data_IF_913538837041
#
_entry.id   IF_913538837041
#
_cell.length_a   1.000
_cell.length_b   1.000
_cell.length_c   1.000
_cell.angle_alpha   90.00
_cell.angle_beta   90.00
_cell.angle_gamma   90.00
#
_symmetry.space_group_name_H-M   'P 1'
#
loop_
_entity.id
_entity.type
_entity.pdbx_description
1 polymer ?
#
# COMPACT_ATOMS: atom_id res chain seq x y z
N UNK A 1 19.30 -44.31 22.11
CA UNK A 1 19.55 -43.94 20.70
C UNK A 1 18.93 -43.24 20.04
N UNK A 2 19.85 -42.40 20.07
CA UNK A 2 19.17 -40.42 19.36
C UNK A 2 18.95 -40.76 17.86
N UNK A 3 17.87 -40.55 17.30
CA UNK A 3 17.69 -40.31 16.29
C UNK A 3 18.05 -39.09 15.42
N UNK A 4 19.32 -39.08 14.74
CA UNK A 4 19.14 -37.15 14.26
C UNK A 4 18.53 -37.07 12.82
N UNK A 5 17.89 -35.97 12.82
CA UNK A 5 16.75 -35.51 12.27
C UNK A 5 17.45 -35.40 10.56
N UNK A 6 17.03 -36.18 9.52
CA UNK A 6 17.39 -36.35 8.48
C UNK A 6 17.32 -34.74 7.47
N UNK A 7 18.45 -34.14 7.69
CA UNK A 7 18.91 -32.70 6.86
C UNK A 7 18.61 -33.24 5.30
N UNK A 8 18.82 -34.33 4.32
CA UNK A 8 18.57 -34.66 3.41
C UNK A 8 17.63 -34.31 2.47
N UNK A 9 16.43 -34.19 3.53
CA UNK A 9 14.99 -34.12 2.87
C UNK A 9 14.72 -32.41 2.88
N UNK A 10 15.15 -31.16 3.61
CA UNK A 10 15.21 -30.33 3.43
C UNK A 10 15.97 -29.53 2.68
N UNK A 11 16.89 -29.95 2.23
CA UNK A 11 17.76 -29.25 1.22
C UNK A 11 17.44 -29.35 -0.26
N UNK A 12 16.66 -30.69 -0.15
CA UNK A 12 15.96 -31.09 -1.73
C UNK A 12 14.84 -30.45 -1.81
N UNK A 13 13.62 -30.41 -1.00
CA UNK A 13 12.34 -29.27 -1.04
C UNK A 13 12.83 -28.22 -1.25
N UNK A 14 14.25 -27.19 -0.34
CA UNK A 14 14.30 -25.87 -1.02
C UNK A 14 14.73 -26.09 -1.97
N UNK A 15 15.87 -26.88 -3.15
CA UNK A 15 16.16 -26.85 -4.13
C UNK A 15 15.30 -26.61 -5.38
N UNK A 16 14.08 -27.77 -5.67
CA UNK A 16 13.36 -28.24 -5.82
C UNK A 16 12.22 -27.08 -6.13
N UNK A 17 11.95 -26.00 -4.98
CA UNK A 17 11.07 -24.70 -4.68
C UNK A 17 11.70 -23.13 -5.39
N UNK A 18 12.76 -23.43 -4.95
CA UNK A 18 14.01 -22.55 -5.89
C UNK A 18 14.27 -23.04 -7.55
N UNK A 19 13.88 -23.95 -7.81
CA UNK A 19 14.19 -24.17 -9.34
C UNK A 19 12.66 -23.75 -9.95
N UNK A 20 11.58 -24.63 -9.04
CA UNK A 20 10.44 -23.96 -9.71
C UNK A 20 9.81 -22.37 -9.96
N UNK A 21 10.60 -21.67 -8.91
CA UNK A 21 10.17 -20.27 -8.84
C UNK A 21 11.26 -19.63 -9.54
N UNK A 22 12.32 -19.98 -10.21
CA UNK A 22 13.03 -19.55 -11.20
C UNK A 22 12.24 -19.99 -12.56
N UNK A 23 11.55 -20.92 -13.04
CA UNK A 23 10.59 -21.51 -14.07
C UNK A 23 9.51 -21.06 -13.83
N UNK A 24 9.36 -20.70 -13.07
CA UNK A 24 8.08 -19.48 -13.19
C UNK A 24 7.95 -17.74 -13.43
N UNK A 25 8.55 -17.53 -12.83
CA UNK A 25 9.32 -15.95 -13.48
C UNK A 25 9.50 -15.82 -14.52
N UNK A 26 10.39 -17.21 -15.49
CA UNK A 26 10.52 -17.32 -16.99
C UNK A 26 9.79 -17.03 -17.83
N UNK A 27 8.54 -18.38 -17.43
CA UNK A 27 6.80 -17.85 -17.48
C UNK A 27 6.11 -16.91 -17.75
N UNK A 28 6.58 -16.16 -16.48
CA UNK A 28 4.89 -14.48 -16.18
C UNK A 28 5.99 -14.07 -17.19
N UNK A 29 7.53 -13.68 -17.10
CA UNK A 29 8.41 -12.64 -17.82
C UNK A 29 8.07 -13.11 -19.49
N UNK A 30 7.69 -14.30 -19.84
CA UNK A 30 7.77 -14.39 -21.34
C UNK A 30 6.45 -14.30 -21.91
N UNK A 31 5.15 -15.08 -20.53
CA UNK A 31 3.65 -14.29 -21.18
C UNK A 31 3.39 -12.72 -21.19
N UNK A 32 4.19 -12.32 -20.12
CA UNK A 32 3.94 -10.68 -19.74
C UNK A 32 4.90 -9.98 -21.57
N UNK A 33 6.01 -10.68 -22.06
CA UNK A 33 6.63 -10.17 -23.22
C UNK A 33 5.66 -10.82 -24.43
N UNK A 34 4.87 -11.50 -24.15
CA UNK A 34 3.59 -11.37 -25.13
C UNK A 34 2.72 -11.15 -25.24
N UNK A 35 1.69 -10.90 -24.24
CA UNK A 35 1.10 -9.41 -23.96
C UNK A 35 1.36 -8.27 -24.01
N UNK A 36 2.78 -7.81 -23.77
CA UNK A 36 3.31 -6.36 -24.56
C UNK A 36 3.03 -6.60 -25.74
N UNK A 37 3.92 -7.62 -26.34
CA UNK A 37 3.78 -7.72 -28.24
C UNK A 37 2.88 -8.09 -28.75
N UNK A 38 1.49 -8.40 -28.32
CA UNK A 38 0.09 -8.86 -28.69
C UNK A 38 -0.52 -7.04 -28.44
N UNK A 39 -0.24 -6.03 -27.53
CA UNK A 39 -1.17 -5.00 -27.73
C UNK A 39 0.80 -4.04 -27.33
N UNK A 40 1.19 -3.50 -28.55
CA UNK A 40 2.42 -2.91 -28.30
C UNK A 40 1.18 -1.13 -27.53
N UNK A 41 0.24 -0.77 -27.34
CA UNK A 41 0.20 0.15 -26.55
C UNK A 41 0.22 0.29 -25.22
N UNK A 42 0.35 -1.03 -24.79
CA UNK A 42 1.03 -1.11 -23.54
C UNK A 42 1.72 -0.43 -22.65
N UNK A 43 3.24 -0.84 -24.42
CA UNK A 43 4.42 0.06 -23.50
C UNK A 43 4.53 1.20 -25.04
N UNK A 44 3.54 1.99 -24.99
CA UNK A 44 3.72 3.02 -25.98
C UNK A 44 4.81 3.83 -25.56
N UNK A 45 6.31 3.33 -26.29
CA UNK A 45 7.46 4.36 -26.43
C UNK A 45 7.00 5.37 -27.70
N UNK A 46 6.84 6.44 -27.49
CA UNK A 46 7.33 7.94 -28.08
C UNK A 46 8.01 7.63 -29.25
N UNK A 47 8.19 8.82 -29.75
CA UNK A 47 7.26 9.95 -29.67
C UNK A 47 5.71 9.90 -30.20
N UNK A 48 5.13 10.78 -29.14
CA UNK A 48 3.80 11.02 -29.49
C UNK A 48 3.23 12.64 -30.10
N UNK A 49 2.42 12.86 -30.84
CA UNK A 49 2.14 14.36 -31.14
C UNK A 49 1.30 14.70 -31.10
N UNK A 50 -0.26 14.07 -29.93
CA UNK A 50 -1.09 14.34 -29.12
C UNK A 50 -1.11 14.53 -28.01
N UNK A 51 -1.31 16.03 -27.15
CA UNK A 51 -0.57 16.56 -26.07
C UNK A 51 -1.84 15.60 -24.78
N UNK A 52 -3.09 15.20 -25.30
CA UNK A 52 -3.55 14.24 -24.52
C UNK A 52 -3.19 13.25 -24.26
N UNK A 53 -2.57 12.35 -25.16
CA UNK A 53 -1.93 11.17 -25.10
C UNK A 53 -0.46 11.47 -24.30
N UNK A 54 0.49 12.22 -24.35
CA UNK A 54 1.60 12.82 -23.77
C UNK A 54 1.30 13.04 -22.11
N UNK A 55 0.00 13.72 -22.12
CA UNK A 55 0.14 14.12 -20.28
C UNK A 55 -0.84 12.67 -19.85
N UNK A 56 -1.26 12.23 -20.41
CA UNK A 56 -2.27 10.45 -19.74
C UNK A 56 -0.81 9.50 -19.90
N UNK A 57 0.20 9.54 -20.48
CA UNK A 57 1.49 8.76 -20.69
C UNK A 57 2.32 9.21 -18.90
N UNK A 58 2.14 10.17 -19.18
CA UNK A 58 3.26 11.17 -17.78
C UNK A 58 2.26 11.29 -16.91
N UNK A 59 1.32 11.26 -16.68
CA UNK A 59 0.67 10.53 -15.45
C UNK A 59 0.33 9.53 -15.06
N UNK A 60 0.08 8.35 -15.78
CA UNK A 60 0.50 6.78 -15.87
C UNK A 60 1.57 6.73 -15.44
N UNK A 61 2.97 7.47 -15.55
CA UNK A 61 4.17 6.84 -14.81
C UNK A 61 4.01 7.47 -13.69
N UNK A 62 3.64 8.56 -13.29
CA UNK A 62 3.34 9.11 -12.08
C UNK A 62 2.48 7.82 -10.99
N UNK A 63 1.29 7.08 -11.39
CA UNK A 63 0.88 6.27 -11.18
C UNK A 63 1.93 5.20 -10.64
N UNK A 64 2.44 4.51 -12.11
CA UNK A 64 3.23 3.39 -11.35
C UNK A 64 4.53 3.60 -10.57
N UNK A 65 5.01 4.65 -10.03
CA UNK A 65 5.98 4.86 -9.25
C UNK A 65 5.32 5.37 -7.86
N UNK A 66 4.40 6.52 -7.59
CA UNK A 66 3.28 5.61 -6.73
C UNK A 66 3.23 4.53 -6.08
N UNK A 67 2.34 3.65 -6.76
CA UNK A 67 2.21 2.26 -6.58
C UNK A 67 3.39 1.51 -6.25
N UNK A 68 4.41 1.56 -6.98
CA UNK A 68 5.83 1.14 -6.36
C UNK A 68 5.93 1.18 -5.57
N UNK A 69 6.28 2.55 -4.80
CA UNK A 69 6.50 3.11 -3.24
C UNK A 69 4.95 2.51 -2.35
N UNK A 70 4.03 3.04 -2.71
CA UNK A 70 3.25 2.66 -1.75
C UNK A 70 2.79 0.97 -1.15
N UNK A 71 3.40 0.05 -2.05
CA UNK A 71 3.44 -1.28 -2.22
C UNK A 71 4.65 -1.78 -1.49
N UNK A 72 5.30 -1.23 -1.64
CA UNK A 72 6.91 -1.22 -0.77
C UNK A 72 6.57 -0.55 0.68
N UNK A 73 6.46 0.06 0.76
CA UNK A 73 6.11 0.73 2.04
C UNK A 73 5.04 0.30 2.81
N UNK A 74 3.66 -0.03 2.60
CA UNK A 74 2.96 -0.84 3.28
C UNK A 74 2.82 -2.47 3.37
N UNK A 75 3.18 -3.12 2.75
CA UNK A 75 3.34 -4.57 2.42
C UNK A 75 4.80 -5.32 2.49
N UNK A 76 6.05 -4.31 2.19
CA UNK A 76 7.39 -4.95 2.13
C UNK A 76 8.19 -4.83 3.52
N UNK A 77 7.87 -3.22 4.05
CA UNK A 77 8.63 -2.33 4.86
C UNK A 77 7.62 -1.70 5.99
N UNK A 78 6.66 -3.02 6.60
CA UNK A 78 5.91 -2.44 7.89
C UNK A 78 6.73 -1.64 9.10
N UNK A 79 6.09 -0.64 9.35
CA UNK A 79 6.91 -0.64 10.79
C UNK A 79 7.05 -1.83 11.73
N UNK A 80 8.09 -2.06 12.47
CA UNK A 80 7.94 -3.23 12.75
C UNK A 80 8.59 -3.05 14.47
N UNK A 81 7.49 -3.64 15.60
CA UNK A 81 7.83 -3.22 16.96
C UNK A 81 7.82 -4.41 17.68
N UNK A 82 9.02 -4.42 18.45
CA UNK A 82 8.82 -5.12 19.58
C UNK A 82 7.95 -5.05 21.19
N UNK A 83 7.38 -6.41 21.12
CA UNK A 83 6.45 -5.90 22.45
C UNK A 83 6.96 -7.30 23.55
N UNK A 84 6.57 -6.84 24.65
CA UNK A 84 6.24 -5.77 25.39
C UNK A 84 7.33 -4.63 25.11
N UNK A 85 5.84 -3.61 24.46
CA UNK A 85 7.26 -2.52 24.13
C UNK A 85 8.23 -1.22 25.66
N UNK A 86 9.37 -1.30 25.05
CA UNK A 86 10.46 -0.81 26.10
C UNK A 86 9.65 0.50 26.19
N UNK A 87 9.99 1.37 27.71
CA UNK A 87 9.49 3.01 28.13
C UNK A 87 10.35 3.72 26.84
N UNK A 88 11.30 3.18 25.89
CA UNK A 88 12.39 3.54 24.96
C UNK A 88 11.87 3.22 23.43
N UNK A 89 10.77 2.32 23.27
CA UNK A 89 10.26 1.56 22.24
C UNK A 89 10.24 2.65 21.18
N UNK A 90 10.01 3.64 21.25
CA UNK A 90 9.90 4.62 19.55
C UNK A 90 11.14 5.10 19.41
N UNK A 91 11.65 5.54 20.44
CA UNK A 91 13.32 6.24 20.03
C UNK A 91 14.00 4.91 19.68
N UNK A 92 14.01 3.48 20.07
CA UNK A 92 14.58 2.43 19.72
C UNK A 92 14.14 1.85 18.23
N UNK A 93 12.63 2.36 17.73
CA UNK A 93 12.14 2.07 16.79
C UNK A 93 12.63 3.18 15.70
N UNK A 94 12.79 4.56 16.04
CA UNK A 94 13.47 5.56 15.39
C UNK A 94 15.02 5.30 15.18
N UNK A 95 15.54 5.03 15.88
CA UNK A 95 17.29 4.74 15.67
C UNK A 95 17.33 3.07 14.62
N UNK A 96 16.47 2.28 14.91
CA UNK A 96 16.45 1.09 14.14
C UNK A 96 16.34 1.17 12.88
N UNK A 97 14.76 1.51 12.71
CA UNK A 97 14.36 1.75 11.26
C UNK A 97 14.76 3.47 10.34
N UNK A 98 15.01 4.22 11.32
CA UNK A 98 15.41 5.05 10.95
C UNK A 98 14.07 6.37 10.83
N UNK A 99 14.52 7.97 10.32
CA UNK A 99 13.37 8.46 10.45
C UNK A 99 12.43 8.34 9.63
N UNK A 100 12.61 7.53 7.94
CA UNK A 100 11.93 6.95 7.27
C UNK A 100 10.46 6.49 7.11
N UNK A 101 10.59 5.33 8.28
CA UNK A 101 9.28 4.84 8.54
C UNK A 101 8.58 5.68 9.72
N UNK A 102 9.13 6.75 9.78
CA UNK A 102 8.34 7.88 10.79
C UNK A 102 7.48 8.84 9.82
N UNK A 103 8.45 9.05 8.46
CA UNK A 103 8.23 10.32 7.43
C UNK A 103 6.75 9.67 6.78
N UNK A 104 6.91 7.84 6.64
CA UNK A 104 5.79 6.97 5.76
C UNK A 104 4.65 7.54 6.95
N UNK A 105 4.34 7.75 8.16
CA UNK A 105 3.48 7.78 8.60
C UNK A 105 2.58 8.70 8.64
N UNK A 106 2.98 10.41 7.31
CA UNK A 106 2.65 10.91 7.66
C UNK A 106 1.84 11.01 6.12
N UNK A 107 0.92 11.52 5.95
CA UNK A 107 -0.31 11.81 4.73
C UNK A 107 -1.09 10.44 4.70
N UNK A 108 -1.00 10.13 5.85
CA UNK A 108 -1.77 8.38 5.79
C UNK A 108 -3.19 8.81 7.45
N UNK A 109 -3.97 8.01 6.29
CA UNK A 109 -5.67 8.13 7.53
C UNK A 109 -5.29 7.67 8.80
N UNK A 110 -5.37 6.35 8.65
CA UNK A 110 -5.00 5.11 9.72
C UNK A 110 -3.70 4.55 9.95
N UNK A 111 -3.16 4.26 11.18
CA UNK A 111 -2.04 2.92 11.37
C UNK A 111 -3.10 2.04 11.47
N UNK A 112 -2.84 0.76 10.96
CA UNK A 112 -3.16 -0.43 10.88
C UNK A 112 -1.82 -1.32 11.15
N UNK A 113 -2.26 -1.79 12.69
CA UNK A 113 -1.84 -2.51 13.34
C UNK A 113 -1.91 -4.43 13.40
N UNK A 114 -0.81 -5.20 13.06
CA UNK A 114 -1.19 -6.09 12.74
C UNK A 114 -0.25 -6.98 13.78
N UNK A 115 -0.77 -8.17 14.54
CA UNK A 115 0.29 -9.10 16.24
C UNK A 115 0.49 -10.01 15.49
N UNK A 116 1.95 -10.19 15.96
CA UNK A 116 2.56 -11.79 15.48
C UNK A 116 2.84 -12.54 16.66
N UNK A 117 3.34 -13.65 16.41
CA UNK A 117 3.76 -14.13 17.96
C UNK A 117 5.08 -14.60 17.82
N UNK A 118 5.28 -14.39 16.58
CA UNK A 118 7.05 -14.51 16.24
C UNK A 118 7.61 -13.85 15.10
N UNK A 119 9.18 -13.78 14.50
CA UNK A 119 9.69 -13.27 13.72
C UNK A 119 9.21 -13.81 12.67
N UNK A 120 9.34 -15.21 12.33
CA UNK A 120 9.64 -15.88 11.67
C UNK A 120 7.49 -15.54 10.67
N UNK A 121 7.03 -15.78 11.78
CA UNK A 121 5.40 -15.47 11.13
C UNK A 121 5.06 -13.96 11.04
N UNK A 122 5.49 -12.94 11.52
CA UNK A 122 5.69 -11.77 11.43
C UNK A 122 6.61 -11.79 9.80
N UNK A 123 7.65 -12.29 9.47
CA UNK A 123 8.39 -12.22 8.24
C UNK A 123 7.58 -12.46 7.27
N UNK A 124 7.14 -13.67 7.59
CA UNK A 124 5.89 -15.25 6.73
C UNK A 124 4.45 -13.68 6.41
N UNK A 125 4.25 -13.39 7.41
CA UNK A 125 2.27 -12.86 7.01
C UNK A 125 2.79 -10.69 6.65
N UNK A 126 4.14 -10.32 6.55
CA UNK A 126 4.21 -9.04 5.96
C UNK A 126 4.51 -9.85 4.48
N UNK A 127 4.95 -11.24 3.80
CA UNK A 127 4.83 -11.35 2.71
C UNK A 127 3.56 -12.17 2.23
N UNK A 128 2.49 -11.91 3.24
CA UNK A 128 0.99 -13.12 2.99
C UNK A 128 0.10 -12.20 2.83
N UNK A 129 -0.56 -11.55 4.13
CA UNK A 129 -1.51 -10.69 4.76
C UNK A 129 -1.14 -9.81 3.86
N UNK A 130 -0.12 -8.76 4.58
CA UNK A 130 0.04 -7.70 3.70
C UNK A 130 0.09 -7.36 2.34
N UNK A 131 0.31 -8.30 1.90
CA UNK A 131 0.68 -8.46 0.70
C UNK A 131 -0.54 -8.79 -0.46
N UNK A 132 -1.82 -9.22 0.28
CA UNK A 132 -3.34 -9.52 -0.10
C UNK A 132 -3.80 -8.35 0.58
N UNK A 133 -3.78 -7.67 1.32
CA UNK A 133 -4.87 -6.31 2.15
C UNK A 133 -4.08 -5.05 0.90
N UNK A 134 -2.70 -4.76 0.64
CA UNK A 134 -2.52 -3.86 -0.63
C UNK A 134 -2.88 -3.36 -1.84
N UNK A 135 -3.43 -4.56 -2.49
CA UNK A 135 -4.04 -4.32 -3.88
C UNK A 135 -5.85 -4.20 -3.28
N UNK A 136 -5.83 -4.78 -2.44
CA UNK A 136 -7.67 -4.42 -1.91
C UNK A 136 -7.58 -2.87 -1.50
N UNK A 137 -7.04 -2.49 -0.31
CA UNK A 137 -6.80 -1.36 0.30
C UNK A 137 -6.48 0.24 -1.05
N UNK A 138 -5.58 -0.55 -2.00
CA UNK A 138 -5.22 0.30 -3.32
C UNK A 138 -6.86 0.70 -4.14
N UNK A 139 -7.33 -0.66 -4.70
CA UNK A 139 -8.64 -0.79 -5.08
C UNK A 139 -9.77 0.08 -4.65
N UNK A 140 -9.76 -0.04 -3.55
CA UNK A 140 -10.51 1.26 -2.65
C UNK A 140 -10.49 2.40 -2.24
N UNK A 141 -9.18 2.57 -2.51
CA UNK A 141 -8.62 4.03 -2.03
C UNK A 141 -8.70 4.77 -3.16
N UNK A 142 -7.56 4.16 -4.13
CA UNK A 142 -7.19 4.74 -5.22
C UNK A 142 -8.37 5.34 -6.15
N UNK A 143 -8.02 6.86 -6.82
CA UNK A 143 -9.04 7.04 -8.03
C UNK A 143 -8.12 7.50 -9.31
N UNK A 144 -8.07 6.56 -10.06
CA UNK A 144 -7.61 6.70 -11.91
C UNK A 144 -7.58 8.04 -12.07
N UNK A 145 -6.35 8.80 -11.93
CA UNK A 145 -6.47 10.22 -12.59
C UNK A 145 -6.84 11.07 -11.97
N UNK A 146 -7.77 10.59 -10.50
CA UNK A 146 -8.10 11.56 -9.72
C UNK A 146 -7.54 11.64 -8.82
N UNK A 147 -6.53 10.94 -7.74
CA UNK A 147 -5.96 10.78 -6.75
C UNK A 147 -4.64 11.79 -6.97
N UNK A 148 -4.65 12.58 -5.54
CA UNK A 148 -3.30 13.50 -6.01
C UNK A 148 -2.28 12.26 -5.09
N UNK A 149 -1.58 11.81 -5.81
CA UNK A 149 -0.71 11.07 -5.56
C UNK A 149 0.39 11.31 -5.32
N UNK A 150 0.72 12.78 -5.46
CA UNK A 150 2.07 13.73 -5.08
C UNK A 150 2.21 13.62 -3.91
N UNK A 151 1.44 14.04 -2.96
CA UNK A 151 0.88 13.85 -1.78
C UNK A 151 1.68 12.70 -0.88
N UNK A 152 2.19 11.92 -1.91
CA UNK A 152 2.28 10.08 -0.69
C UNK A 152 0.96 9.94 0.07
N UNK A 153 -0.42 10.88 -0.27
CA UNK A 153 -1.65 10.20 0.78
C UNK A 153 -1.55 8.51 0.28
N UNK A 154 -2.37 7.57 0.93
CA UNK A 154 -2.57 6.19 1.06
C UNK A 154 -3.48 6.26 2.57
N UNK A 155 -4.47 4.77 2.46
CA UNK A 155 -5.60 5.04 3.51
C UNK A 155 -4.69 3.98 5.05
N UNK A 156 -3.78 3.63 4.98
CA UNK A 156 -3.17 3.02 6.32
C UNK A 156 -1.39 2.91 6.30
N UNK A 157 -1.14 3.35 6.96
CA UNK A 157 0.79 2.68 7.27
C UNK A 157 0.45 1.34 8.07
N UNK A 158 1.14 0.29 7.61
CA UNK A 158 1.00 -1.11 7.99
C UNK A 158 1.98 -1.06 9.32
N UNK A 159 1.59 -1.03 10.51
CA UNK A 159 2.71 -1.60 11.42
C UNK A 159 2.18 -2.89 12.58
N UNK A 160 3.28 -3.30 12.76
CA UNK A 160 3.28 -4.45 13.23
C UNK A 160 4.37 -4.77 14.34
N UNK A 161 3.60 -5.79 15.44
CA UNK A 161 4.08 -5.97 16.46
C UNK A 161 4.43 -7.87 16.38
N UNK A 162 5.18 -7.28 17.50
CA UNK A 162 6.32 -8.67 17.23
C UNK A 162 5.93 -9.10 18.63
N UNK A 163 5.70 -10.15 19.26
CA UNK A 163 5.23 -10.64 20.52
C UNK A 163 6.77 -11.63 20.55
N UNK A 164 7.52 -11.98 21.58
CA UNK A 164 7.63 -13.44 21.56
C UNK A 164 6.36 -14.56 22.48
N UNK A 165 7.08 -15.84 21.31
CA UNK A 165 5.60 -17.12 21.26
C UNK A 165 5.29 -17.09 23.02
N UNK A 166 5.98 -16.89 23.61
CA UNK A 166 6.04 -16.66 25.36
C UNK A 166 5.54 -15.97 26.25
N UNK A 167 5.59 -14.83 25.53
CA UNK A 167 4.60 -13.54 25.89
C UNK A 167 2.86 -13.61 25.54
N UNK A 168 2.19 -12.93 26.48
CA UNK A 168 0.99 -11.99 26.80
C UNK A 168 0.87 -11.50 24.81
N UNK A 169 -0.04 -11.99 23.58
CA UNK A 169 -0.55 -10.90 23.44
C UNK A 169 -0.48 -9.34 23.49
N UNK A 170 -0.39 -9.08 22.67
CA UNK A 170 -0.56 -6.85 23.18
C UNK A 170 -2.06 -6.88 23.10
N UNK A 171 -2.48 -6.55 24.14
CA UNK A 171 -4.26 -5.82 24.54
C UNK A 171 -4.09 -4.54 23.78
N UNK A 172 -5.81 -3.77 23.65
CA UNK A 172 -5.76 -3.26 22.68
C UNK A 172 -5.71 -1.52 23.60
N UNK A 173 -5.62 -1.83 24.60
CA UNK A 173 -4.50 -0.85 25.62
C UNK A 173 -2.97 -0.87 25.30
N UNK A 174 -2.43 -1.62 25.69
CA UNK A 174 -1.02 -1.65 25.09
C UNK A 174 -1.04 -0.78 23.77
N UNK A 175 -1.40 -1.34 22.40
CA UNK A 175 -1.41 -1.13 21.39
C UNK A 175 -1.64 0.58 21.45
N UNK A 176 -2.63 1.30 22.14
CA UNK A 176 -3.36 2.94 22.17
C UNK A 176 -1.95 3.55 23.08
N UNK A 177 -1.45 2.91 24.04
CA UNK A 177 -0.32 3.43 24.57
C UNK A 177 0.56 3.74 23.73
N UNK A 178 1.52 2.32 22.85
CA UNK A 178 2.33 2.85 21.96
C UNK A 178 2.20 3.53 20.95
N UNK A 179 0.56 3.77 20.23
CA UNK A 179 -0.03 4.53 19.18
C UNK A 179 0.37 5.95 19.69
N UNK A 180 -0.27 6.33 21.07
CA UNK A 180 -0.02 7.74 21.73
C UNK A 180 1.20 8.24 21.90
N UNK A 181 2.53 7.17 22.44
CA UNK A 181 3.25 7.71 22.65
C UNK A 181 4.14 8.09 21.27
N UNK A 182 3.87 6.75 20.17
CA UNK A 182 4.43 7.25 18.58
C UNK A 182 4.01 8.69 18.11
N UNK A 183 2.73 8.80 18.43
CA UNK A 183 2.04 10.09 17.58
C UNK A 183 2.98 11.32 18.79
N UNK A 184 3.23 11.42 19.85
CA UNK A 184 3.75 12.20 20.57
C UNK A 184 4.82 12.37 20.13
N UNK A 185 5.63 11.66 20.12
CA UNK A 185 6.99 11.30 19.51
C UNK A 185 6.76 12.31 17.99
N UNK A 186 5.97 12.26 17.14
CA UNK A 186 6.20 12.78 16.07
C UNK A 186 6.04 14.68 16.42
N UNK A 187 5.41 14.73 17.72
CA UNK A 187 5.17 16.74 17.88
C UNK A 187 6.64 16.73 18.82
N UNK A 188 6.76 15.88 19.53
CA UNK A 188 8.17 15.94 20.25
C UNK A 188 9.47 15.98 19.77
N UNK A 189 9.99 16.42 19.29
CA UNK A 189 11.99 16.73 19.14
C UNK A 189 12.29 15.76 18.43
N UNK A 190 11.78 14.84 17.88
CA UNK A 190 12.67 13.46 17.23
C UNK A 190 13.62 14.36 16.11
N UNK A 191 13.27 15.55 15.65
CA UNK A 191 13.55 16.38 14.51
C UNK A 191 14.62 17.13 15.26
N UNK A 192 14.51 18.01 16.66
CA UNK A 192 15.67 18.60 17.48
C UNK A 192 17.26 18.08 18.14
N UNK A 193 17.24 16.56 18.14
CA UNK A 193 17.95 15.66 17.86
C UNK A 193 18.86 14.96 17.36
N UNK A 194 18.05 14.67 15.89
CA UNK A 194 18.71 13.99 15.20
C UNK A 194 20.10 14.92 14.72
N UNK A 195 21.89 14.24 15.06
CA UNK A 195 22.79 14.34 14.45
C UNK A 195 22.84 14.33 13.09
N UNK A 196 23.79 15.23 12.46
CA UNK A 196 24.40 15.03 11.00
C UNK A 196 24.44 13.55 10.57
N UNK A 197 24.63 12.97 11.47
CA UNK A 197 25.72 11.83 11.41
C UNK A 197 24.04 10.82 11.39
N UNK A 198 22.86 10.94 12.19
CA UNK A 198 21.57 10.21 11.66
C UNK A 198 20.74 10.41 10.24
N UNK A 199 21.07 11.71 9.95
CA UNK A 199 20.70 12.21 8.90
C UNK A 199 21.50 11.53 7.80
N UNK A 200 22.91 11.79 7.99
CA UNK A 200 23.56 11.19 6.63
C UNK A 200 23.14 9.34 6.08
N UNK A 201 22.45 8.46 7.37
CA UNK A 201 21.99 7.55 7.22
C UNK A 201 20.98 7.48 6.31
N UNK A 202 19.91 8.70 6.43
CA UNK A 202 18.76 8.96 5.66
C UNK A 202 18.94 8.73 4.16
N UNK A 203 20.06 9.68 3.99
CA UNK A 203 19.99 9.50 2.16
C UNK A 203 20.80 8.59 1.52
N UNK A 204 20.36 7.42 2.12
CA UNK A 204 20.87 6.22 1.36
C UNK A 204 19.91 5.65 0.45
N UNK A 205 18.52 5.68 0.89
CA UNK A 205 17.71 5.09 -0.28
C UNK A 205 16.26 5.93 -0.07
N UNK A 206 15.02 5.57 -0.55
CA UNK A 206 14.60 5.70 -2.32
C UNK A 206 14.20 7.29 -2.18
N UNK A 207 14.75 7.99 -1.44
CA UNK A 207 14.33 9.57 -1.73
C UNK A 207 15.41 9.84 -2.78
N UNK A 208 15.52 10.48 -3.83
CA UNK A 208 16.42 10.94 -4.78
C UNK A 208 16.81 12.54 -3.87
N UNK A 209 18.25 11.58 -3.41
CA UNK A 209 18.82 12.88 -2.66
C UNK A 209 19.11 14.38 -3.95
N UNK A 210 18.33 15.40 -3.30
CA UNK A 210 18.23 16.42 -4.23
C UNK A 210 20.09 16.16 -4.48
N UNK A 211 20.44 16.49 -5.60
CA UNK A 211 21.66 16.36 -5.81
C UNK A 211 22.13 17.54 -5.88
N UNK A 212 22.56 17.98 -4.85
CA UNK A 212 23.38 19.52 -4.21
C UNK A 212 22.44 19.67 -3.14
N UNK A 213 21.69 19.26 -2.40
CA UNK A 213 21.19 19.99 -0.99
C UNK A 213 21.67 19.23 0.00
N UNK A 214 21.78 20.24 0.68
CA UNK A 214 22.79 19.91 2.09
C UNK A 214 21.36 18.79 2.83
N UNK A 215 21.66 18.19 3.92
CA UNK A 215 20.45 17.06 4.41
C UNK A 215 19.74 17.58 5.23
N UNK A 216 20.17 19.13 5.73
CA UNK A 216 19.34 20.02 6.51
C UNK A 216 18.32 20.59 5.75
N UNK A 217 18.42 21.17 4.76
CA UNK A 217 17.15 21.65 4.34
C UNK A 217 16.18 20.79 3.85
N UNK A 218 16.86 19.20 3.39
CA UNK A 218 15.60 18.16 3.14
C UNK A 218 15.11 18.37 4.31
N UNK A 219 15.17 18.17 5.57
CA UNK A 219 14.75 17.88 6.52
C UNK A 219 13.97 19.02 7.10
N UNK A 220 14.07 20.82 7.04
CA UNK A 220 13.54 21.34 7.33
C UNK A 220 12.17 21.38 6.34
N UNK A 221 12.68 21.06 4.53
CA UNK A 221 11.16 20.58 4.25
C UNK A 221 10.28 19.83 4.61
N UNK A 222 10.99 18.56 4.83
CA UNK A 222 9.95 17.59 5.03
C UNK A 222 9.39 18.02 6.46
N UNK A 223 10.26 18.59 7.70
CA UNK A 223 9.29 19.00 8.82
C UNK A 223 8.29 19.83 8.73
N UNK A 224 8.03 20.55 7.51
CA UNK A 224 7.51 21.79 6.63
C UNK A 224 6.27 21.15 6.22
N UNK A 225 6.56 20.58 5.63
CA UNK A 225 5.16 19.61 4.31
C UNK A 225 4.96 18.07 5.00
N UNK A 226 5.66 17.45 6.03
CA UNK A 226 4.94 16.11 6.14
C UNK A 226 4.25 16.48 7.30
N UNK A 227 2.76 16.17 7.90
CA UNK A 227 1.89 16.18 8.68
C UNK A 227 1.01 14.93 8.61
N UNK A 228 1.14 14.64 10.30
CA UNK A 228 0.52 13.61 10.83
C UNK A 228 -0.97 14.21 10.87
N UNK A 229 -1.84 13.41 9.60
CA UNK A 229 -3.14 13.83 9.96
C UNK A 229 -4.23 13.38 10.83
N UNK A 230 -5.01 14.71 11.45
CA UNK A 230 -5.45 13.80 12.84
C UNK A 230 -6.37 12.68 12.66
N UNK A 231 -6.92 12.25 11.27
CA UNK A 231 -7.27 10.82 11.70
C UNK A 231 -6.36 10.11 11.81
N UNK A 232 -4.60 10.04 11.71
CA UNK A 232 -4.13 9.00 11.95
C UNK A 232 -3.42 8.69 13.40
N UNK A 233 -3.94 10.30 14.36
CA UNK A 233 -3.69 10.58 15.48
C UNK A 233 -5.03 10.41 16.25
N UNK A 234 -6.07 10.34 15.81
CA UNK A 234 -7.39 10.11 16.80
C UNK A 234 -7.81 8.82 16.78
N UNK A 235 -7.14 7.62 15.31
CA UNK A 235 -7.91 6.25 14.94
C UNK A 235 -6.54 5.15 14.48
N UNK A 236 -6.54 4.50 14.93
CA UNK A 236 -6.25 3.31 14.39
C UNK A 236 -6.86 2.05 14.43
N UNK A 237 -6.48 1.04 13.40
CA UNK A 237 -7.17 -0.23 13.13
C UNK A 237 -6.46 -1.34 13.87
N UNK A 238 -6.94 -2.30 14.21
CA UNK A 238 -5.91 -3.60 14.66
C UNK A 238 -6.58 -5.08 14.03
N UNK A 239 -5.93 -5.39 13.34
CA UNK A 239 -6.86 -6.97 12.74
C UNK A 239 -6.21 -8.07 13.39
N UNK A 240 -7.09 -8.87 13.78
CA UNK A 240 -7.26 -9.99 15.23
C UNK A 240 -6.69 -11.22 14.46
N UNK A 241 -7.02 -11.40 13.02
CA UNK A 241 -6.89 -12.78 12.72
C UNK A 241 -5.79 -12.55 11.89
N UNK A 242 -4.52 -13.33 12.01
CA UNK A 242 -3.06 -12.78 10.87
C UNK A 242 -2.67 -14.48 11.29
N UNK A 243 -3.01 -15.41 11.85
CA UNK A 243 -3.10 -16.34 11.82
C UNK A 243 -3.06 -17.11 9.84
N UNK A 244 -2.27 -17.02 9.31
CA UNK A 244 -1.97 -17.23 7.88
C UNK A 244 -1.53 -18.76 7.94
N UNK A 245 -2.49 -19.77 7.88
CA UNK A 245 -1.89 -20.95 7.13
C UNK A 245 -0.76 -21.14 6.27
N UNK A 246 0.49 -21.63 6.43
CA UNK A 246 1.31 -21.92 5.15
C UNK A 246 0.94 -21.36 3.82
N UNK A 247 -0.17 -21.86 3.28
CA UNK A 247 -0.59 -22.31 2.29
C UNK A 247 -1.43 -21.21 1.53
N UNK A 248 -2.75 -20.44 2.35
CA UNK A 248 -3.60 -19.63 2.00
C UNK A 248 -3.69 -18.02 2.01
N UNK A 249 -3.35 -17.80 0.48
CA UNK A 249 -3.63 -16.11 0.67
C UNK A 249 -5.24 -15.93 0.33
N UNK A 250 -5.91 -15.27 1.28
CA UNK A 250 -7.40 -14.51 1.63
C UNK A 250 -7.61 -14.25 -0.03
N UNK A 251 -9.09 -15.13 -0.29
CA UNK A 251 -10.08 -14.63 -1.38
C UNK A 251 -10.41 -13.05 -0.39
N UNK A 252 -11.41 -12.07 -2.29
CA UNK A 252 -11.47 -11.00 -1.86
C UNK A 252 -13.00 -10.94 -0.40
N UNK A 253 -13.57 -12.30 -0.54
CA UNK A 253 -14.51 -12.17 0.02
C UNK A 253 -13.25 -12.31 1.64
N UNK A 254 -12.93 -13.37 2.02
CA UNK A 254 -12.42 -13.40 3.36
C UNK A 254 -11.38 -12.22 3.55
N UNK A 255 -10.69 -11.13 2.91
CA UNK A 255 -10.33 -10.03 3.03
C UNK A 255 -11.11 -9.22 3.72
N UNK A 256 -12.45 -8.43 2.87
CA UNK A 256 -13.81 -7.88 3.35
C UNK A 256 -13.85 -8.45 4.82
N UNK A 257 -13.85 -9.67 5.16
CA UNK A 257 -14.81 -10.14 6.67
C UNK A 257 -13.35 -10.32 7.49
N UNK A 258 -12.55 -9.82 7.22
CA UNK A 258 -10.83 -9.99 7.88
C UNK A 258 -11.33 -9.11 9.45
N UNK A 259 -11.96 -9.61 10.77
CA UNK A 259 -12.38 -9.02 11.92
C UNK A 259 -11.67 -8.00 12.17
N UNK A 260 -11.51 -6.88 12.25
CA UNK A 260 -10.84 -5.72 13.01
C UNK A 260 -11.44 -4.97 14.43
N UNK A 261 -10.48 -4.42 14.96
CA UNK A 261 -11.25 -3.53 16.11
C UNK A 261 -10.48 -2.10 15.84
N UNK A 262 -11.40 -1.01 15.72
CA UNK A 262 -10.95 0.31 15.20
C UNK A 262 -11.36 0.95 16.51
N UNK A 263 -10.24 1.50 17.19
CA UNK A 263 -9.51 2.45 18.38
C UNK A 263 -9.75 3.85 18.31
N UNK A 264 -10.47 4.59 19.08
CA UNK A 264 -10.34 5.68 19.42
C UNK A 264 -9.20 6.18 20.48
N UNK A 265 -8.50 7.27 19.96
CA UNK A 265 -6.79 7.45 20.77
C UNK A 265 -7.77 8.40 21.85
N UNK A 266 -8.58 9.23 21.73
CA UNK A 266 -9.16 10.27 22.25
C UNK A 266 -8.71 11.49 22.03
N UNK A 267 -7.95 11.75 21.02
CA UNK A 267 -7.10 12.53 20.79
C UNK A 267 -7.93 13.93 19.74
N UNK A 268 -8.44 14.67 19.38
CA UNK A 268 -9.77 15.33 18.97
C UNK A 268 -9.03 16.83 17.92
N UNK A 269 -7.20 16.71 18.39
CA UNK A 269 -6.20 17.91 17.31
C UNK A 269 -6.85 17.78 15.86
N UNK A 270 -7.26 18.69 15.33
CA UNK A 270 -7.79 18.82 14.07
C UNK A 270 -8.76 18.49 13.08
N UNK A 271 -9.48 17.18 14.48
CA UNK A 271 -10.76 16.99 13.56
C UNK A 271 -11.59 18.05 13.29
N UNK A 272 -12.42 18.28 11.99
CA UNK A 272 -13.45 19.13 11.68
C UNK A 272 -14.82 18.62 12.82
N UNK A 273 -14.64 17.33 13.17
CA UNK A 273 -15.94 17.14 14.23
C UNK A 273 -15.35 15.71 15.16
N UNK A 274 -15.59 15.14 16.05
CA UNK A 274 -16.09 13.90 16.97
C UNK A 274 -15.60 12.49 16.25
N UNK A 275 -15.27 11.61 16.51
CA UNK A 275 -15.44 10.20 15.88
C UNK A 275 -16.59 9.77 16.44
N UNK A 276 -17.42 9.42 15.89
CA UNK A 276 -18.53 8.35 16.49
C UNK A 276 -18.58 7.01 15.60
N UNK A 277 -18.71 6.13 16.64
CA UNK A 277 -18.80 5.01 15.84
C UNK A 277 -20.66 4.53 15.24
N UNK A 278 -21.23 5.53 15.69
CA UNK A 278 -23.07 4.60 15.22
C UNK A 278 -22.80 4.17 14.16
N UNK A 279 -22.65 4.91 13.02
CA UNK A 279 -22.69 3.67 11.89
C UNK A 279 -22.14 3.16 11.42
N UNK A 280 -21.66 2.64 12.01
CA UNK A 280 -20.83 0.73 12.26
C UNK A 280 -22.38 -0.06 12.79
N UNK A 281 -22.58 0.24 14.21
CA UNK A 281 -23.92 -0.36 14.88
C UNK A 281 -25.03 -0.64 14.33
N UNK A 282 -25.06 -0.34 12.67
CA UNK A 282 -26.25 -0.82 12.03
C UNK A 282 -26.41 -2.22 11.78
N UNK A 283 -25.08 -2.94 11.56
CA UNK A 283 -25.39 -4.21 11.61
C UNK A 283 -25.03 -5.65 12.42
N UNK A 284 -25.46 -5.21 13.68
CA UNK A 284 -26.26 -5.95 14.60
C UNK A 284 -25.62 -7.34 14.94
N UNK A 285 -25.54 -7.88 14.46
CA UNK A 285 -24.34 -9.38 14.78
C UNK A 285 -23.51 -9.55 15.61
N UNK A 286 -21.95 -8.76 15.85
CA UNK A 286 -21.00 -9.23 16.71
C UNK A 286 -20.94 -7.81 17.23
N UNK A 287 -21.35 -6.93 17.64
CA UNK A 287 -20.80 -5.41 17.97
C UNK A 287 -20.71 -5.45 19.91
N UNK A 288 -19.53 -5.67 20.46
CA UNK A 288 -19.46 -5.00 21.87
C UNK A 288 -18.53 -3.97 21.80
N UNK A 289 -18.89 -2.56 22.45
CA UNK A 289 -18.47 -1.88 22.86
C UNK A 289 -18.12 -2.40 23.92
N UNK A 290 -16.46 -2.65 24.28
CA UNK A 290 -15.46 -2.81 25.32
C UNK A 290 -15.57 -1.90 25.82
N UNK A 291 -16.80 -1.42 26.27
CA UNK A 291 -16.22 -0.13 28.03
C UNK A 291 -15.47 -0.91 29.28
N UNK A 292 -14.10 -1.26 29.07
CA UNK A 292 -13.69 -1.94 30.47
C UNK A 292 -13.26 -0.97 31.48
N UNK A 293 -14.14 -1.28 32.18
CA UNK A 293 -14.57 -0.83 33.58
C UNK A 293 -13.40 0.27 34.11
N UNK A 294 -12.12 0.08 33.62
CA UNK A 294 -10.85 0.88 34.30
C UNK A 294 -10.24 1.78 33.39
N UNK A 295 -10.50 1.80 32.39
CA UNK A 295 -9.57 2.16 30.65
C UNK A 295 -10.96 3.14 29.81
N UNK A 296 -10.58 4.33 29.89
CA UNK A 296 -11.22 4.78 29.11
C UNK A 296 -11.08 4.24 27.29
N UNK A 297 -10.94 2.99 27.06
CA UNK A 297 -10.51 2.70 25.99
C UNK A 297 -11.75 2.63 25.20
N UNK A 298 -12.57 3.53 23.86
CA UNK A 298 -13.36 3.49 22.86
C UNK A 298 -13.06 2.77 21.64
N UNK A 299 -13.50 1.98 21.66
CA UNK A 299 -13.31 0.66 20.49
C UNK A 299 -14.52 -0.32 19.86
N UNK A 300 -14.71 -0.35 18.83
CA UNK A 300 -15.95 -1.03 18.41
C UNK A 300 -15.17 -2.01 17.00
N UNK A 301 -15.50 -3.32 17.39
CA UNK A 301 -15.29 -4.07 16.74
C UNK A 301 -15.96 -4.59 15.48
N UNK A 302 -15.52 -4.93 14.26
CA UNK A 302 -16.02 -5.31 12.91
C UNK A 302 -15.25 -6.09 12.08
N UNK A 303 -15.76 -6.03 10.56
CA UNK A 303 -15.04 -6.51 9.51
C UNK A 303 -14.44 -5.06 8.68
N UNK A 304 -13.13 -5.81 7.57
CA UNK A 304 -12.52 -5.02 7.23
C UNK A 304 -12.98 -3.76 6.39
N UNK A 305 -14.22 -4.30 5.47
CA UNK A 305 -14.97 -3.64 4.29
C UNK A 305 -15.60 -2.50 5.44
N UNK A 306 -16.15 -3.11 6.28
CA UNK A 306 -16.67 -1.80 6.86
C UNK A 306 -15.82 -0.49 7.11
N UNK A 307 -14.98 -1.16 8.29
CA UNK A 307 -13.97 -0.43 8.43
C UNK A 307 -13.42 0.62 7.96
N UNK A 308 -12.47 0.20 6.48
CA UNK A 308 -12.39 0.99 5.89
C UNK A 308 -13.33 1.82 4.82
N UNK A 309 -14.63 1.36 4.81
CA UNK A 309 -15.79 2.46 4.61
C UNK A 309 -15.72 3.70 5.13
N UNK A 310 -15.91 3.38 6.65
CA UNK A 310 -15.71 4.25 7.97
C UNK A 310 -14.48 5.43 7.45
N UNK A 311 -13.88 4.83 7.56
CA UNK A 311 -12.32 5.77 7.48
C UNK A 311 -12.14 6.37 6.06
N UNK A 312 -12.91 6.24 4.76
CA UNK A 312 -13.00 6.64 3.82
C UNK A 312 -13.87 7.69 4.00
N UNK A 313 -15.09 7.58 4.67
CA UNK A 313 -16.28 8.65 4.76
C UNK A 313 -15.51 9.61 5.99
N UNK A 314 -14.20 9.53 6.62
CA UNK A 314 -14.14 10.28 7.85
C UNK A 314 -12.94 10.92 6.99
N UNK A 315 -12.43 10.80 6.20
CA UNK A 315 -11.05 11.01 5.29
C UNK A 315 -11.96 12.12 4.01
N UNK A 316 -13.11 11.91 3.76
CA UNK A 316 -13.69 12.52 2.66
C UNK A 316 -14.23 14.00 3.62
N UNK A 317 -14.78 13.47 4.98
CA UNK A 317 -15.18 14.81 5.97
C UNK A 317 -13.70 15.85 6.08
N UNK A 318 -12.76 15.09 6.26
CA UNK A 318 -11.41 16.25 7.12
C UNK A 318 -11.81 16.80 5.55
N UNK A 319 -11.14 16.18 4.50
CA UNK A 319 -10.42 17.09 3.33
C UNK A 319 -11.64 18.07 2.89
N UNK A 320 -13.10 17.95 3.20
CA UNK A 320 -13.93 19.14 3.29
C UNK A 320 -13.74 19.99 4.18
N UNK A 321 -13.08 19.94 5.40
CA UNK A 321 -12.94 21.11 6.06
C UNK A 321 -11.24 21.09 5.97
N UNK A 322 -10.55 20.65 5.56
CA UNK A 322 -8.99 21.12 5.67
C UNK A 322 -8.39 21.94 4.51
N UNK A 323 -9.26 22.27 3.81
CA UNK A 323 -9.56 22.87 2.23
C UNK A 323 -8.27 24.48 2.56
N UNK A 324 -6.65 24.35 3.00
CA UNK A 324 -6.21 25.21 3.24
C UNK A 324 -4.55 24.96 3.47
N UNK A 325 -4.40 23.17 4.17
CA UNK A 325 -3.04 22.93 4.68
C UNK A 325 -3.03 21.77 3.62
N UNK A 326 -3.08 21.57 2.44
CA UNK A 326 -2.78 20.82 1.63
C UNK A 326 -1.06 20.70 1.98
N UNK A 327 -0.53 19.67 2.60
CA UNK A 327 0.92 19.17 2.68
C UNK A 327 1.28 18.94 1.40
N UNK A 328 2.46 19.84 0.35
CA UNK A 328 3.14 20.74 -0.50
C UNK A 328 3.48 19.13 -1.02
N UNK A 329 2.96 18.65 -2.64
CA UNK A 329 3.47 17.49 -3.12
C UNK A 329 4.77 17.25 -2.76
N UNK A 330 5.04 15.83 -2.19
CA UNK A 330 6.44 15.08 -1.85
C UNK A 330 7.16 15.50 -3.77
N UNK A 331 7.67 16.26 -3.70
CA UNK A 331 8.71 16.28 -5.22
C UNK A 331 9.17 14.69 -4.87
N UNK A 332 8.16 14.05 -5.58
CA UNK A 332 8.98 12.47 -6.46
C UNK A 332 9.48 12.94 -7.37
N UNK A 333 10.96 13.61 -6.99
CA UNK A 333 11.85 13.58 -8.11
C UNK A 333 12.48 12.09 -8.65
N UNK A 334 11.63 10.93 -8.25
CA UNK A 334 12.36 9.88 -9.29
C UNK A 334 11.80 9.85 -10.78
N UNK A 335 10.64 10.70 -11.34
CA UNK A 335 10.02 11.44 -12.45
C UNK A 335 10.82 12.73 -12.71
N UNK A 336 11.62 12.80 -13.73
CA UNK A 336 11.61 14.23 -14.33
C UNK A 336 10.92 14.43 -15.55
N UNK A 337 9.31 14.89 -15.31
CA UNK A 337 8.36 14.94 -15.98
C UNK A 337 9.14 16.03 -17.52
N UNK A 338 9.82 17.31 -17.24
CA UNK A 338 10.08 17.61 -18.12
C UNK A 338 10.87 17.11 -19.07
N UNK A 339 11.63 16.40 -18.42
CA UNK A 339 12.60 14.73 -19.39
C UNK A 339 11.68 13.74 -20.13
N UNK A 340 11.14 13.18 -19.09
CA UNK A 340 9.81 12.76 -19.85
C UNK A 340 8.93 13.14 -20.76
N UNK A 341 8.68 13.95 -20.40
CA UNK A 341 7.76 14.84 -21.56
C UNK A 341 8.41 15.11 -23.05
N UNK A 342 9.55 15.22 -22.96
CA UNK A 342 10.85 15.62 -23.98
C UNK A 342 10.78 14.66 -24.81
N UNK A 343 10.89 13.21 -24.09
CA UNK A 343 11.02 11.85 -24.71
C UNK A 343 9.79 11.11 -25.18
N UNK A 344 8.86 11.85 -24.59
CA UNK A 344 7.43 11.52 -24.74
C UNK A 344 7.23 12.31 -26.55
N UNK A 345 8.09 13.50 -26.65
CA UNK A 345 7.80 14.21 -28.08
C UNK A 345 6.82 15.47 -27.44
N UNK A 346 6.61 16.16 -26.54
CA UNK A 346 6.25 17.24 -25.98
C UNK A 346 7.09 18.60 -27.02
N UNK A 347 6.31 19.08 -27.58
CA UNK A 347 7.09 20.38 -28.39
C UNK A 347 6.46 21.55 -27.75
N UNK A 348 7.10 22.63 -26.80
CA UNK A 348 6.00 23.59 -26.77
C UNK A 348 5.69 24.45 -27.62
N UNK A 349 6.00 24.64 -28.71
CA UNK A 349 4.97 25.84 -29.83
C UNK A 349 4.29 24.39 -30.41
N UNK A 350 3.82 23.00 -30.24
CA UNK A 350 2.43 22.34 -30.56
C UNK A 350 1.81 22.29 -29.79
N UNK A 351 2.22 21.94 -28.22
CA UNK A 351 1.69 21.41 -27.20
C UNK A 351 1.17 22.41 -25.97
N UNK A 352 1.97 23.58 -26.49
CA UNK A 352 1.95 24.74 -25.66
C UNK A 352 3.15 24.12 -24.33
N UNK A 353 2.76 25.09 -23.30
CA UNK A 353 3.55 24.97 -21.85
C UNK A 353 2.91 23.82 -21.05
N UNK A 354 3.59 23.04 -19.96
CA UNK A 354 3.59 21.72 -19.87
C UNK A 354 3.07 22.40 -18.44
N UNK A 355 1.58 21.38 -17.70
CA UNK A 355 0.70 22.21 -16.91
C UNK A 355 1.29 21.61 -15.14
N UNK A 356 2.49 22.68 -15.38
CA UNK A 356 3.28 21.81 -13.99
C UNK A 356 2.65 22.71 -12.55
N UNK A 357 2.22 23.82 -13.48
CA UNK A 357 1.05 24.58 -12.21
C UNK A 357 0.05 24.01 -11.99
N UNK A 358 -0.21 23.14 -12.24
CA UNK A 358 -1.82 22.06 -12.03
C UNK A 358 -1.31 21.10 -10.93
N UNK A 359 -1.93 20.25 -10.29
CA UNK A 359 -2.09 18.75 -9.74
C UNK A 359 -1.83 18.24 -10.61
N UNK A 360 -1.47 16.82 -11.06
CA UNK A 360 -1.13 15.99 -12.08
C UNK A 360 -2.42 15.05 -12.13
N UNK A 361 -3.45 14.99 -11.08
CA UNK A 361 -5.12 14.95 -11.25
C UNK A 361 -6.28 15.26 -12.01
N UNK A 362 -5.60 16.70 -12.47
CA UNK A 362 -6.24 17.17 -13.68
C UNK A 362 -5.60 17.31 -15.20
N UNK A 363 -4.12 16.40 -14.86
CA UNK A 363 -3.55 16.51 -16.49
C UNK A 363 -4.04 15.78 -17.56
N UNK A 364 -5.34 14.80 -16.65
CA UNK A 364 -5.60 13.66 -17.47
C UNK A 364 -6.70 14.27 -18.57
N UNK A 365 -7.32 14.41 -19.86
CA UNK A 365 -8.61 14.59 -20.61
C UNK A 365 -9.27 12.86 -20.35
N UNK A 366 -10.12 13.05 -19.14
CA UNK A 366 -11.01 12.28 -18.66
C UNK A 366 -12.63 11.43 -19.62
N UNK A 367 -12.59 12.74 -20.64
CA UNK A 367 -13.56 12.36 -21.62
C UNK A 367 -13.09 11.10 -22.81
N UNK A 368 -11.46 11.19 -23.40
CA UNK A 368 -11.12 10.80 -23.72
C UNK A 368 -10.03 9.30 -23.42
N UNK A 369 -9.74 9.66 -22.02
CA UNK A 369 -9.52 8.67 -20.75
C UNK A 369 -10.27 8.02 -19.88
N UNK A 370 -11.21 7.38 -20.56
CA UNK A 370 -12.12 7.10 -19.35
C UNK A 370 -11.88 5.71 -18.72
N UNK A 371 -11.02 4.94 -18.59
CA UNK A 371 -10.57 3.69 -17.93
C UNK A 371 -8.67 4.24 -17.48
N UNK A 372 -8.91 3.17 -16.30
CA UNK A 372 -7.63 3.03 -16.22
C UNK A 372 -6.43 2.44 -16.34
N UNK A 373 -5.76 3.12 -17.75
CA UNK A 373 -4.82 2.69 -18.65
C UNK A 373 -3.35 3.08 -18.47
N UNK A 374 -1.80 2.51 -19.18
CA UNK A 374 -1.12 2.89 -19.02
C UNK A 374 0.22 2.14 -17.97
N UNK A 375 1.37 2.82 -17.94
CA UNK A 375 2.46 2.21 -17.08
C UNK A 375 1.53 1.97 -15.59
N UNK A 376 0.74 2.63 -14.75
CA UNK A 376 0.45 2.36 -13.43
C UNK A 376 -0.81 1.33 -13.44
N UNK A 377 -1.45 1.40 -14.26
CA UNK A 377 -2.43 0.39 -14.52
C UNK A 377 -1.63 -1.06 -14.85
N UNK A 378 -1.01 -1.26 -15.63
CA UNK A 378 0.04 -1.98 -15.93
C UNK A 378 0.96 -3.02 -14.76
N UNK A 379 1.32 -2.22 -13.69
CA UNK A 379 2.51 -2.05 -12.69
C UNK A 379 0.84 -2.64 -12.04
N UNK A 380 0.03 -2.34 -11.21
CA UNK A 380 -0.92 -2.62 -10.44
C UNK A 380 -1.46 -4.28 -10.78
N UNK A 381 -1.71 -4.12 -11.74
CA UNK A 381 -2.36 -5.49 -12.60
C UNK A 381 -0.78 -6.79 -12.60
N UNK A 382 -0.15 -6.53 -12.87
CA UNK A 382 1.45 -7.27 -12.19
C UNK A 382 1.94 -8.24 -11.06
N UNK A 383 1.67 -6.42 -10.13
CA UNK A 383 1.42 -7.10 -8.70
C UNK A 383 0.15 -7.71 -8.48
N UNK A 384 -0.84 -8.01 -8.62
CA UNK A 384 -2.34 -8.59 -8.39
C UNK A 384 -1.97 -10.19 -9.36
N UNK A 385 -0.92 -10.14 -10.48
CA UNK A 385 -1.26 -11.44 -11.02
C UNK A 385 0.02 -11.76 -10.33
N UNK A 386 0.88 -11.64 -10.10
CA UNK A 386 2.18 -12.26 -9.27
C UNK A 386 1.90 -12.90 -8.12
N UNK A 387 0.98 -12.14 -7.39
CA UNK A 387 0.08 -12.53 -6.38
C UNK A 387 -0.74 -13.54 -6.84
N UNK A 388 -2.02 -13.70 -7.85
CA UNK A 388 -2.93 -15.02 -7.84
C UNK A 388 -2.33 -15.88 -8.45
N UNK A 389 -0.72 -15.88 -9.17
CA UNK A 389 0.16 -17.06 -9.95
C UNK A 389 0.36 -17.86 -8.39
N UNK A 390 0.91 -17.14 -7.15
CA UNK A 390 1.40 -17.41 -5.91
C UNK A 390 0.09 -18.31 -4.97
N UNK A 391 -1.05 -17.69 -5.62
CA UNK A 391 -2.29 -19.18 -5.03
C UNK A 391 -2.42 -20.07 -5.71
N UNK A 392 -2.51 -20.05 -6.87
CA UNK A 392 -2.56 -21.03 -8.03
C UNK A 392 -1.78 -22.37 -7.64
N UNK A 393 -0.74 -22.10 -6.98
CA UNK A 393 0.48 -22.94 -6.58
C UNK A 393 -0.53 -23.80 -5.38
N UNK A 394 -1.43 -23.30 -4.74
CA UNK A 394 -1.52 -23.99 -3.59
C UNK A 394 -3.65 -24.61 -3.82
N UNK A 395 -4.04 -24.15 -4.59
CA UNK A 395 -5.36 -24.89 -4.66
C UNK A 395 -5.85 -24.68 -6.16
N UNK A 396 -6.83 -25.74 -6.20
CA UNK A 396 -7.91 -25.37 -7.64
C UNK A 396 -8.74 -24.24 -7.89
N UNK A 397 -8.10 -22.81 -8.10
CA UNK A 397 -9.20 -22.02 -8.13
C UNK A 397 -9.10 -21.80 -9.60
N UNK A 398 -10.12 -21.01 -9.68
CA UNK A 398 -10.35 -20.86 -11.15
C UNK A 398 -10.95 -19.38 -10.82
N UNK A 399 -10.01 -18.40 -11.91
CA UNK A 399 -10.07 -16.98 -11.79
C UNK A 399 -11.56 -16.42 -12.13
N UNK A 400 -12.92 -16.87 -11.27
CA UNK A 400 -14.05 -16.13 -11.31
C UNK A 400 -13.66 -14.65 -10.96
N UNK A 401 -14.29 -13.67 -11.67
CA UNK A 401 -14.56 -12.22 -11.61
C UNK A 401 -13.54 -11.19 -11.39
N UNK A 402 -13.67 -10.11 -12.06
CA UNK A 402 -13.01 -8.72 -12.42
C UNK A 402 -12.52 -7.88 -10.88
N UNK A 403 -12.34 -8.74 -9.67
CA UNK A 403 -12.14 -8.00 -8.71
C UNK A 403 -10.44 -7.32 -8.95
N UNK A 404 -9.96 -7.55 -9.59
CA UNK A 404 -8.74 -6.97 -9.41
C UNK A 404 -8.67 -5.54 -10.49
N UNK A 405 -9.85 -5.73 -11.31
CA UNK A 405 -9.54 -4.23 -12.77
C UNK A 405 -10.88 -3.59 -12.07
N UNK A 406 -11.02 -1.94 -12.10
CA UNK A 406 -11.69 -0.94 -11.62
C UNK A 406 -13.05 -1.48 -13.09
N UNK A 407 -13.94 -1.13 -12.55
CA UNK A 407 -15.16 -1.67 -13.47
C UNK A 407 -15.82 -0.15 -13.47
N UNK A 408 -16.03 0.48 -14.52
CA UNK A 408 -16.50 1.44 -14.51
C UNK A 408 -18.36 1.18 -14.48
N UNK A 409 -18.77 2.17 -13.60
CA UNK A 409 -20.46 1.80 -13.37
C UNK A 409 -20.98 1.59 -14.71
N UNK A 410 -21.90 0.39 -14.78
CA UNK A 410 -22.62 0.14 -16.12
C UNK A 410 -22.91 0.62 -17.12
N UNK A 411 -22.92 2.26 -17.23
CA UNK A 411 -23.53 3.02 -18.37
C UNK A 411 -22.43 2.98 -19.42
N UNK A 412 -21.20 2.12 -19.32
CA UNK A 412 -20.34 2.42 -20.94
C UNK A 412 -20.25 1.23 -21.76
N UNK A 413 -20.23 1.20 -23.16
CA UNK A 413 -20.20 -0.23 -23.87
C UNK A 413 -19.06 -0.40 -23.37
N UNK A 414 -18.87 -1.90 -23.80
CA UNK A 414 -17.76 -2.83 -22.99
C UNK A 414 -17.11 -2.35 -24.56
N UNK A 415 -15.78 -1.96 -23.59
CA UNK A 415 -14.48 -1.88 -24.51
C UNK A 415 -13.36 -3.16 -24.71
N UNK A 416 -12.75 -2.73 -25.91
CA UNK A 416 -12.13 -4.10 -26.39
C UNK A 416 -10.67 -4.72 -25.58
N UNK A 417 -10.38 -3.60 -24.26
CA UNK A 417 -8.92 -4.00 -23.36
C UNK A 417 -9.79 -5.29 -22.75
N UNK A 418 -11.29 -5.03 -22.15
CA UNK A 418 -12.01 -6.06 -21.27
C UNK A 418 -11.45 -7.70 -21.97
N UNK A 419 -12.13 -7.66 -23.07
CA UNK A 419 -11.85 -8.65 -24.36
C UNK A 419 -10.51 -9.38 -24.55
N UNK A 420 -9.44 -8.45 -24.44
CA UNK A 420 -7.60 -8.75 -24.55
C UNK A 420 -7.53 -9.59 -22.78
N UNK A 421 -7.71 -8.36 -21.91
CA UNK A 421 -7.67 -9.17 -20.61
C UNK A 421 -7.90 -10.60 -20.15
N UNK A 422 -9.83 -10.95 -20.65
CA UNK A 422 -9.92 -12.23 -20.98
C UNK A 422 -9.22 -13.03 -21.61
N UNK A 423 -8.53 -12.85 -23.07
CA UNK A 423 -8.14 -13.64 -23.62
C UNK A 423 -6.43 -13.65 -23.59
N UNK A 424 -5.96 -13.00 -22.54
CA UNK A 424 -4.76 -13.43 -21.68
C UNK A 424 -4.90 -14.49 -20.55
N UNK A 425 -5.92 -13.93 -19.77
CA UNK A 425 -6.35 -15.14 -18.86
C UNK A 425 -6.94 -16.47 -19.33
N UNK A 426 -7.53 -16.09 -20.33
CA UNK A 426 -7.36 -17.66 -21.30
C UNK A 426 -6.79 -18.42 -21.73
N UNK A 427 -5.79 -17.59 -22.18
CA UNK A 427 -4.43 -18.64 -22.81
C UNK A 427 -3.62 -19.14 -21.49
N UNK A 428 -3.20 -18.10 -20.80
CA UNK A 428 -2.37 -19.15 -19.63
C UNK A 428 -3.22 -20.23 -18.72
N UNK A 429 -4.27 -20.32 -18.71
CA UNK A 429 -5.38 -20.82 -18.21
C UNK A 429 -5.02 -22.07 -19.18
N UNK A 430 -5.27 -22.32 -20.33
CA UNK A 430 -4.80 -23.57 -21.30
C UNK A 430 -3.92 -24.14 -21.33
N UNK A 431 -2.71 -22.96 -21.27
CA UNK A 431 -0.84 -23.67 -20.97
C UNK A 431 -0.77 -24.07 -19.77
N UNK A 432 -1.49 -23.76 -18.63
CA UNK A 432 -1.17 -24.36 -17.21
C UNK A 432 -1.99 -25.30 -17.50
N UNK A 433 -3.07 -26.13 -18.05
CA UNK A 433 -4.03 -27.20 -17.86
C UNK A 433 -2.77 -28.34 -18.44
N UNK A 434 -2.11 -27.95 -20.00
CA UNK A 434 -1.22 -28.62 -21.05
C UNK A 434 0.05 -29.01 -19.97
N UNK A 435 0.40 -28.07 -19.13
CA UNK A 435 1.66 -28.69 -18.24
C UNK A 435 1.10 -29.68 -17.13
N UNK A 436 0.09 -29.63 -16.67
CA UNK A 436 -0.25 -30.21 -15.76
C UNK A 436 -0.72 -31.87 -16.63
N UNK A 437 -0.93 -32.01 -17.89
CA UNK A 437 -1.32 -32.94 -18.35
C UNK A 437 -0.18 -33.63 -18.92
N UNK A 438 1.04 -33.05 -18.63
CA UNK A 438 2.77 -33.60 -19.07
C UNK A 438 3.22 -33.74 -17.96
N UNK A 439 3.23 -33.68 -16.92
CA UNK A 439 3.59 -33.95 -15.64
C UNK A 439 3.09 -34.76 -15.14
#
# INVERSE_FOLDING_TARGET
>A
MSSEPNTHHSQKADHIIHRTRRRLMATVAKEYGRVVAADPALELLGPFTDRDQILHQLRALKEKERREITCARFAREPLYCIFPARPDSVEWCLDYYGVQHFIDCHNKSVAMYLCYPDRIESDRAAGGVLNSLDPWLYRHWFKPYESDIEHGRYIAKSITFRHHTRDTEPTLADILEFHQKLVQSFSSAIFRGATSEKLQRISILPFPTISGQPPEDLYMTLNRTHIIRPLFKSLFMVIHQTKVSRRERFTVEEIDNLPVSLVYTGSTEGLSRLISFHSLHCNRQDFAEHNISDSSLCSVRTNLKSAIRFIMNLEKREEGAWRGTTSPPLTDHAVDIEKEARELGWDGATHGKLPLDQPSSKCVNRRKYAEWTGPGALHHLRLVHVMMLFRRFSSNYILEDDWWWWKVDNDSPETGVMGLIQKVVSVLTKLWKFILTCS
#
